data_IF_366155398352
#
_entry.id   IF_366155398352
#
_cell.length_a   1.000
_cell.length_b   1.000
_cell.length_c   1.000
_cell.angle_alpha   90.00
_cell.angle_beta   90.00
_cell.angle_gamma   90.00
#
_symmetry.space_group_name_H-M   'P 1'
#
loop_
_entity.id
_entity.type
_entity.pdbx_description
1 polymer ?
#
# COMPACT_ATOMS: atom_id res chain seq x y z
N UNK A 1 -27.58 -1.53 -14.63
CA UNK A 1 -27.28 -0.84 -13.49
C UNK A 1 -26.69 0.17 -13.04
N UNK A 2 -27.65 0.96 -12.88
CA UNK A 2 -26.59 2.48 -12.44
C UNK A 2 -25.64 2.30 -11.40
N UNK A 3 -24.41 2.81 -11.27
CA UNK A 3 -23.46 3.09 -10.15
C UNK A 3 -23.96 3.67 -9.24
N UNK A 4 -24.59 3.05 -7.64
CA UNK A 4 -25.13 3.42 -6.47
C UNK A 4 -23.92 4.20 -5.83
N UNK A 5 -23.67 5.78 -6.50
CA UNK A 5 -22.66 6.76 -5.24
C UNK A 5 -22.18 6.40 -4.13
N UNK A 6 -24.15 6.39 -3.74
CA UNK A 6 -23.27 6.45 -1.85
C UNK A 6 -22.87 5.30 -1.42
N UNK A 7 -22.94 4.09 -2.17
CA UNK A 7 -21.92 2.65 -1.87
C UNK A 7 -21.08 2.89 -2.12
N UNK A 8 -20.36 3.29 -3.28
CA UNK A 8 -19.48 3.73 -4.04
C UNK A 8 -18.32 4.71 -3.03
N UNK A 9 -18.97 5.77 -1.97
CA UNK A 9 -18.15 6.84 -1.72
C UNK A 9 -18.15 5.90 -0.40
N UNK A 10 -18.26 5.21 0.48
CA UNK A 10 -18.57 4.71 1.35
C UNK A 10 -17.31 3.20 0.90
N UNK A 11 -17.40 2.51 0.07
CA UNK A 11 -16.42 1.30 -0.31
C UNK A 11 -14.93 2.03 -0.06
N UNK A 12 -14.97 2.99 -1.23
CA UNK A 12 -13.79 3.85 -0.76
C UNK A 12 -13.20 4.27 0.38
N UNK A 13 -13.96 4.79 1.13
CA UNK A 13 -13.61 5.16 2.46
C UNK A 13 -13.22 3.94 3.48
N UNK A 14 -13.83 2.64 3.11
CA UNK A 14 -13.50 1.79 3.99
C UNK A 14 -12.10 1.12 2.87
N UNK A 15 -11.94 1.11 2.02
CA UNK A 15 -10.61 0.88 2.06
C UNK A 15 -9.32 1.76 2.48
N UNK A 16 -9.92 3.34 2.25
CA UNK A 16 -8.39 4.08 2.80
C UNK A 16 -8.52 4.04 4.12
N UNK A 17 -9.27 4.14 4.91
CA UNK A 17 -9.21 3.37 6.38
C UNK A 17 -8.49 2.14 6.75
N UNK A 18 -8.73 1.14 5.61
CA UNK A 18 -8.30 -0.02 5.70
C UNK A 18 -6.85 -0.49 5.45
N UNK A 19 -6.33 0.13 4.68
CA UNK A 19 -5.28 0.78 4.30
C UNK A 19 -4.32 1.30 5.26
N UNK A 20 -4.81 3.18 5.68
CA UNK A 20 -4.12 3.39 6.61
C UNK A 20 -3.75 2.77 8.05
N UNK A 21 -4.99 1.90 8.58
CA UNK A 21 -4.82 0.41 9.76
C UNK A 21 -3.44 0.07 9.52
N UNK A 22 -3.58 -0.80 8.07
CA UNK A 22 -2.49 -1.86 8.00
C UNK A 22 -1.22 -0.77 8.09
N UNK A 23 -0.82 -0.17 7.34
CA UNK A 23 0.26 1.12 6.99
C UNK A 23 0.89 0.91 9.22
N UNK A 24 -0.44 1.60 9.86
CA UNK A 24 0.19 1.93 11.11
C UNK A 24 0.76 0.16 11.81
N UNK A 25 -0.26 -0.88 11.95
CA UNK A 25 0.50 -1.97 12.45
C UNK A 25 1.82 -2.11 11.66
N UNK A 26 2.27 -2.08 10.14
CA UNK A 26 3.57 -2.58 9.67
C UNK A 26 4.41 -1.43 10.40
N UNK A 27 4.07 -0.49 10.27
CA UNK A 27 5.21 1.07 10.68
C UNK A 27 6.07 0.23 11.80
N UNK A 28 6.26 -0.31 12.52
CA UNK A 28 6.95 0.12 13.94
C UNK A 28 8.10 -1.57 13.11
N UNK A 29 7.42 -2.29 12.91
CA UNK A 29 8.69 -3.06 12.03
C UNK A 29 9.30 -2.65 10.88
N UNK A 30 8.99 -1.70 10.00
CA UNK A 30 9.80 -1.08 9.08
C UNK A 30 10.37 -0.34 9.42
N UNK A 31 10.33 0.94 10.83
CA UNK A 31 10.98 1.20 10.87
C UNK A 31 12.24 0.71 12.12
N UNK A 32 12.09 -0.40 12.65
CA UNK A 32 13.42 -1.25 12.85
C UNK A 32 14.20 -1.74 11.81
N UNK A 33 13.95 -1.73 10.40
CA UNK A 33 14.39 -2.52 9.24
C UNK A 33 15.21 -1.56 9.01
N UNK A 34 14.79 -0.30 8.87
CA UNK A 34 14.88 1.08 8.44
C UNK A 34 16.31 1.11 8.61
N UNK A 35 16.16 1.78 10.37
CA UNK A 35 17.25 1.88 11.44
C UNK A 35 18.27 1.06 11.25
N UNK A 36 17.97 -0.46 11.12
CA UNK A 36 19.25 -0.85 11.40
C UNK A 36 20.11 -0.95 9.82
N UNK A 37 19.25 -0.81 8.68
CA UNK A 37 19.83 -0.01 7.10
C UNK A 37 20.62 0.85 7.70
N UNK A 38 19.98 2.48 7.80
CA UNK A 38 20.51 3.42 8.47
C UNK A 38 22.13 3.04 9.07
N UNK A 39 21.53 2.61 9.82
CA UNK A 39 23.27 1.94 11.03
C UNK A 39 24.14 0.84 10.82
N UNK A 40 23.85 0.61 9.65
CA UNK A 40 24.45 -0.18 8.92
C UNK A 40 24.60 -1.57 9.64
N UNK A 41 23.82 -1.77 10.31
CA UNK A 41 23.63 -3.07 11.61
C UNK A 41 22.63 -4.78 10.89
N UNK A 42 22.78 -4.34 10.11
CA UNK A 42 21.89 -5.56 9.37
C UNK A 42 22.98 -6.74 9.09
N UNK A 43 24.11 -6.50 9.35
CA UNK A 43 24.81 -7.67 9.48
C UNK A 43 24.79 -8.89 11.07
N UNK A 44 23.77 -7.73 12.13
CA UNK A 44 23.86 -8.31 13.29
C UNK A 44 22.61 -8.54 13.43
N UNK A 45 21.66 -8.44 13.04
CA UNK A 45 20.22 -8.13 13.05
C UNK A 45 19.95 -9.51 13.29
N UNK A 46 19.18 -9.72 14.61
CA UNK A 46 18.18 -10.93 14.30
C UNK A 46 17.70 -11.99 13.44
N UNK A 47 17.94 -12.86 12.99
CA UNK A 47 17.48 -13.55 11.79
C UNK A 47 16.18 -14.01 12.35
N UNK A 48 16.13 -14.27 13.17
CA UNK A 48 14.38 -15.25 13.67
C UNK A 48 13.48 -13.93 13.78
N UNK A 49 13.82 -12.82 14.53
CA UNK A 49 13.19 -11.15 14.06
C UNK A 49 13.00 -10.81 12.89
N UNK A 50 14.29 -10.76 11.71
CA UNK A 50 13.80 -10.75 10.53
C UNK A 50 12.69 -11.70 9.77
N UNK A 51 12.39 -12.81 9.94
CA UNK A 51 11.71 -13.56 9.69
C UNK A 51 10.23 -13.74 10.10
N UNK A 52 10.05 -12.85 11.36
CA UNK A 52 9.02 -12.37 11.45
C UNK A 52 8.27 -11.09 11.16
N UNK A 53 9.55 -10.43 10.59
CA UNK A 53 9.31 -9.05 10.00
C UNK A 53 8.32 -9.26 8.74
N UNK A 54 9.23 -9.76 7.59
CA UNK A 54 8.85 -10.59 6.76
C UNK A 54 7.80 -11.51 6.18
N UNK A 55 7.18 -12.11 7.67
CA UNK A 55 5.91 -12.71 7.27
C UNK A 55 4.64 -11.40 7.68
N UNK A 56 5.33 -10.65 8.54
CA UNK A 56 4.35 -9.53 9.01
C UNK A 56 3.96 -8.93 7.50
N UNK A 57 4.82 -8.41 6.66
CA UNK A 57 5.14 -7.40 5.69
C UNK A 57 4.55 -8.47 4.99
N UNK A 58 4.58 -9.84 4.57
CA UNK A 58 3.85 -10.78 3.20
C UNK A 58 2.21 -10.30 3.88
N UNK A 59 2.16 -11.00 5.56
CA UNK A 59 0.60 -10.55 5.31
C UNK A 59 -0.21 -9.10 5.28
N UNK A 60 0.42 -8.27 5.21
CA UNK A 60 0.00 -6.70 4.89
C UNK A 60 0.13 -6.41 3.64
N UNK A 61 0.97 -7.21 2.51
CA UNK A 61 0.72 -7.21 1.28
C UNK A 61 -0.13 -7.89 0.91
N UNK A 62 -0.40 -9.05 1.32
CA UNK A 62 -1.74 -9.85 0.92
C UNK A 62 -2.80 -9.58 0.76
N UNK A 63 -2.81 -8.59 2.56
CA UNK A 63 -3.98 -7.58 2.78
C UNK A 63 -4.22 -6.84 1.55
N UNK A 64 -3.39 -5.76 1.09
CA UNK A 64 -3.27 -4.89 0.23
C UNK A 64 -3.52 -5.41 -0.87
N UNK A 65 -3.11 -6.55 -1.81
CA UNK A 65 -3.84 -7.22 -2.80
C UNK A 65 -5.54 -7.61 -2.73
N UNK A 66 -6.05 -8.24 -1.21
CA UNK A 66 -7.32 -8.03 -1.20
C UNK A 66 -8.22 -6.85 -1.29
N UNK A 67 -7.72 -5.30 -0.65
CA UNK A 67 -8.02 -4.06 -1.02
C UNK A 67 -8.05 -4.00 -2.77
N UNK A 68 -6.78 -4.22 -3.34
CA UNK A 68 -6.57 -4.13 -4.76
C UNK A 68 -7.57 -4.46 -5.65
N UNK A 69 -8.01 -5.65 -5.50
CA UNK A 69 -9.16 -6.68 -6.14
C UNK A 69 -10.52 -5.65 -5.44
N UNK A 70 -10.98 -5.39 -4.62
CA UNK A 70 -12.28 -4.52 -4.06
C UNK A 70 -12.03 -3.55 -5.06
N UNK A 71 -11.12 -2.82 -5.16
CA UNK A 71 -11.05 -1.74 -6.02
C UNK A 71 -11.27 -1.92 -7.51
N UNK A 72 -10.90 -2.96 -7.97
CA UNK A 72 -10.93 -3.24 -9.39
C UNK A 72 -12.69 -4.28 -9.49
N UNK A 73 -13.50 -4.20 -9.00
CA UNK A 73 -14.54 -4.90 -8.91
C UNK A 73 -15.52 -3.61 -8.57
N UNK A 74 -15.47 -2.34 -7.99
CA UNK A 74 -15.93 -0.92 -7.99
C UNK A 74 -16.72 -0.52 -9.41
N UNK A 75 -17.62 -0.58 -9.45
CA UNK A 75 -18.34 0.68 -10.26
C UNK A 75 -18.69 1.36 -10.01
N UNK A 76 -17.65 2.34 -10.59
CA UNK A 76 -16.93 4.06 -10.48
C UNK A 76 -18.47 4.89 -10.77
N UNK A 77 -19.01 5.68 -10.45
CA UNK A 77 -19.67 6.26 -11.35
C UNK A 77 -19.02 7.36 -12.24
N UNK A 78 -19.72 7.29 -13.89
CA UNK A 78 -19.43 8.15 -14.57
C UNK A 78 -18.28 9.43 -14.33
N UNK A 79 -18.91 10.59 -13.74
CA UNK A 79 -18.14 11.44 -12.86
C UNK A 79 -16.75 11.24 -12.31
N UNK A 80 -16.47 10.18 -11.94
CA UNK A 80 -15.17 9.69 -11.23
C UNK A 80 -14.16 8.76 -11.81
N UNK A 81 -14.98 8.60 -12.94
CA UNK A 81 -13.95 7.13 -13.35
C UNK A 81 -12.91 7.35 -14.00
N UNK A 82 -12.25 8.51 -14.60
CA UNK A 82 -11.38 8.63 -14.76
C UNK A 82 -10.17 8.25 -13.44
N UNK A 83 -10.95 9.13 -12.47
CA UNK A 83 -10.45 9.05 -11.28
C UNK A 83 -9.87 7.94 -10.38
N UNK A 84 -10.81 7.36 -10.50
CA UNK A 84 -11.07 5.70 -10.30
C UNK A 84 -10.28 5.24 -11.02
N UNK A 85 -10.10 4.56 -12.41
CA UNK A 85 -8.88 4.21 -12.98
C UNK A 85 -7.47 4.66 -12.65
N UNK A 86 -7.42 5.92 -11.94
CA UNK A 86 -6.05 6.41 -11.75
C UNK A 86 -5.49 6.27 -9.83
N UNK A 87 -6.41 5.98 -9.05
CA UNK A 87 -6.74 5.17 -7.85
C UNK A 87 -6.24 3.64 -8.29
N UNK A 88 -6.88 2.89 -9.12
CA UNK A 88 -6.45 1.66 -9.22
C UNK A 88 -5.38 1.25 -9.58
N UNK A 89 -4.79 2.21 -10.25
CA UNK A 89 -3.37 1.99 -11.31
C UNK A 89 -2.17 2.24 -9.91
N UNK A 90 -2.52 3.41 -9.04
CA UNK A 90 -1.64 3.88 -7.88
C UNK A 90 -1.54 2.69 -6.92
N UNK A 91 -2.74 2.12 -6.67
CA UNK A 91 -2.87 1.29 -5.60
C UNK A 91 -2.20 -0.15 -6.07
N UNK A 92 -2.07 -0.60 -7.50
CA UNK A 92 -1.42 -1.77 -7.98
C UNK A 92 0.19 -1.42 -7.84
N UNK A 93 0.55 -0.25 -7.93
CA UNK A 93 2.37 0.59 -7.98
C UNK A 93 2.76 0.11 -6.50
N UNK A 94 1.23 0.47 -5.53
CA UNK A 94 1.66 0.81 -3.78
C UNK A 94 1.53 -1.09 -3.62
N UNK A 95 0.75 -1.86 -4.09
CA UNK A 95 1.12 -3.29 -3.42
C UNK A 95 2.07 -3.74 -4.26
N UNK A 96 2.62 -3.77 -5.41
CA UNK A 96 3.79 -3.79 -6.35
C UNK A 96 5.29 -3.26 -5.07
N UNK A 97 5.07 -2.25 -4.50
CA UNK A 97 6.47 -2.00 -4.06
C UNK A 97 6.50 -2.71 -2.79
N UNK A 98 4.88 -2.94 -2.07
CA UNK A 98 5.06 -3.55 -0.67
C UNK A 98 5.67 -5.17 -1.20
N UNK A 99 5.49 -5.73 -2.06
CA UNK A 99 5.91 -7.15 -2.84
C UNK A 99 7.17 -6.95 -2.36
N UNK A 100 7.62 -5.86 -3.19
CA UNK A 100 9.22 -5.15 -3.33
C UNK A 100 10.30 -5.74 -2.25
N UNK A 101 9.71 -4.93 -1.54
CA UNK A 101 9.64 -4.32 -0.08
C UNK A 101 10.29 -5.65 0.69
N UNK A 102 9.22 -6.93 0.57
CA UNK A 102 8.98 -7.63 1.29
C UNK A 102 10.10 -8.68 0.86
N UNK A 103 10.43 -8.60 -0.39
CA UNK A 103 11.19 -9.95 -0.71
C UNK A 103 12.27 -9.50 -0.87
N UNK A 104 12.66 -8.20 -0.47
CA UNK A 104 13.92 -7.92 -0.24
C UNK A 104 14.63 -7.97 1.41
N UNK A 105 13.97 -9.17 2.08
CA UNK A 105 13.98 -8.86 3.96
C UNK A 105 14.77 -10.22 3.97
N UNK A 106 14.45 -11.41 2.83
CA UNK A 106 15.45 -12.71 2.51
C UNK A 106 14.92 -13.52 1.12
N UNK A 107 16.03 -14.16 1.09
CA UNK A 107 16.96 -15.23 2.02
C UNK A 107 18.34 -13.67 2.58
N UNK A 108 18.16 -12.96 1.98
CA UNK A 108 19.53 -11.63 2.13
C UNK A 108 18.83 -10.78 1.98
N UNK A 109 19.55 -9.47 2.91
CA UNK A 109 18.52 -8.62 2.76
C UNK A 109 19.43 -7.57 1.65
N UNK A 110 18.46 -6.84 0.87
CA UNK A 110 18.44 -6.30 0.21
C UNK A 110 18.58 -4.46 0.20
N UNK A 111 19.69 -3.92 0.27
CA UNK A 111 19.18 -2.87 0.95
C UNK A 111 18.87 -1.35 -0.29
N UNK A 112 19.60 -1.80 -1.62
CA UNK A 112 19.12 -1.56 -2.85
C UNK A 112 17.69 -1.64 -2.89
N UNK A 113 17.47 -3.07 -2.96
CA UNK A 113 15.75 -3.44 -3.42
C UNK A 113 14.47 -2.63 -2.52
N UNK A 114 15.22 -2.67 -0.89
CA UNK A 114 14.21 -2.37 0.14
C UNK A 114 14.18 -0.40 -0.38
N UNK A 115 14.71 0.23 -0.31
CA UNK A 115 15.23 1.26 -0.63
C UNK A 115 14.64 1.69 -2.12
N UNK A 116 14.91 1.38 -3.24
CA UNK A 116 13.87 1.47 -3.96
C UNK A 116 12.23 1.34 -4.55
N UNK A 117 12.05 0.32 -3.22
CA UNK A 117 10.61 -0.57 -2.88
C UNK A 117 9.93 0.53 -2.18
N UNK A 118 10.69 1.23 -0.98
CA UNK A 118 10.03 2.76 -0.37
C UNK A 118 9.81 3.53 -0.89
N UNK A 119 10.84 3.70 -1.95
CA UNK A 119 10.60 5.44 -2.90
C UNK A 119 9.04 5.03 -3.78
N UNK A 120 9.00 3.60 -4.15
CA UNK A 120 7.26 3.71 -5.02
C UNK A 120 6.50 3.71 -4.71
N UNK A 121 6.47 2.84 -3.21
CA UNK A 121 5.29 3.04 -1.84
C UNK A 121 4.80 4.45 -1.47
N UNK A 122 5.95 5.40 -1.51
CA UNK A 122 5.76 6.84 -1.24
C UNK A 122 5.38 7.32 -2.60
N UNK A 123 5.78 7.59 -3.51
CA UNK A 123 5.37 7.70 -4.99
C UNK A 123 3.55 7.44 -5.35
N UNK A 124 3.30 6.21 -5.21
CA UNK A 124 2.32 5.68 -4.97
C UNK A 124 1.16 6.17 -3.93
N UNK A 125 1.87 6.30 -2.79
CA UNK A 125 0.44 6.86 -1.84
C UNK A 125 0.60 8.26 -2.40
N UNK A 126 1.16 8.88 -3.06
CA UNK A 126 1.08 10.30 -2.86
C UNK A 126 -0.39 10.34 -3.85
N UNK A 127 0.10 9.59 -4.90
CA UNK A 127 -0.83 9.31 -6.26
C UNK A 127 -2.58 8.93 -5.64
N UNK A 128 -2.58 7.73 -4.56
CA UNK A 128 -3.56 7.34 -3.87
C UNK A 128 -4.30 8.77 -3.59
N UNK A 129 -3.44 9.42 -2.54
CA UNK A 129 -4.16 10.33 -1.91
C UNK A 129 -5.05 11.22 -2.80
N UNK A 130 -3.60 11.90 -3.75
CA UNK A 130 -4.50 13.01 -4.74
C UNK A 130 -5.26 12.57 -5.71
N UNK A 131 -6.01 11.24 -5.71
CA UNK A 131 -6.96 10.74 -6.50
C UNK A 131 -8.14 10.15 -5.63
N UNK A 132 -8.03 10.14 -4.49
CA UNK A 132 -9.27 9.89 -3.30
C UNK A 132 -9.57 11.39 -3.23
N UNK A 133 -8.73 12.40 -3.15
CA UNK A 133 -9.10 13.78 -2.71
C UNK A 133 -10.07 14.40 -4.18
N UNK A 134 -9.64 14.32 -5.44
CA UNK A 134 -10.49 14.24 -6.23
C UNK A 134 -11.59 13.46 -6.86
N UNK A 135 -11.68 12.47 -6.25
CA UNK A 135 -13.10 11.74 -6.23
C UNK A 135 -13.87 11.95 -5.43
N UNK A 136 -13.13 12.34 -4.24
CA UNK A 136 -14.37 12.98 -2.89
C UNK A 136 -14.34 14.21 -3.55
N UNK A 137 -14.40 15.34 -3.90
CA UNK A 137 -14.57 16.39 -4.44
C UNK A 137 -15.52 16.71 -5.44
N UNK A 138 -15.75 15.12 -6.71
CA UNK A 138 -16.68 15.49 -7.68
C UNK A 138 -17.79 14.56 -7.25
N UNK A 139 -18.07 13.77 -5.92
CA UNK A 139 -18.64 13.04 -5.05
C UNK A 139 -19.96 13.77 -4.42
N UNK A 140 -19.47 14.91 -4.43
CA UNK A 140 -20.18 16.25 -3.13
C UNK A 140 -20.49 17.26 -3.59
N UNK A 141 -20.35 17.49 -5.55
CA UNK A 141 -20.71 17.90 -5.97
C UNK A 141 -22.13 17.61 -7.32
#
# INVERSE_FOLDING_TARGET
>A
MRPNTGFYAREINEIVQNTEKMGERLHPSYEEIRTALDEKKMADFDQERLSEIHELFKEGTQFYQLNLEKIGMLKAPAKVMGNHKSFEKAYIQYVAGCQEMTDSLLPEVNEEAFNAAEKKQDAATDTIYKTIQKITNLLLK
#
